data_IF_670954811663
#
_entry.id   IF_670954811663
#
_cell.length_a   1.000
_cell.length_b   1.000
_cell.length_c   1.000
_cell.angle_alpha   90.00
_cell.angle_beta   90.00
_cell.angle_gamma   90.00
#
_symmetry.space_group_name_H-M   'P 1'
#
loop_
_entity.id
_entity.type
_entity.pdbx_description
1 polymer ?
#
# COMPACT_ATOMS: atom_id res chain seq x y z
N UNK A 1 12.25 18.95 -17.76
CA UNK A 1 11.11 18.00 -17.96
C UNK A 1 9.93 18.49 -16.73
N UNK A 2 8.69 19.06 -17.21
CA UNK A 2 7.97 19.31 -15.99
C UNK A 2 6.93 17.90 -15.28
N UNK A 3 7.82 17.16 -14.75
CA UNK A 3 7.26 16.47 -14.17
C UNK A 3 6.71 16.15 -12.60
N UNK A 4 5.81 16.11 -12.23
CA UNK A 4 5.00 16.47 -11.36
C UNK A 4 4.91 15.56 -9.79
N UNK A 5 5.13 14.44 -10.72
CA UNK A 5 4.87 13.36 -9.31
C UNK A 5 5.60 11.74 -9.96
N UNK A 6 6.02 11.16 -9.14
CA UNK A 6 6.97 9.51 -9.39
C UNK A 6 6.03 8.58 -8.38
N UNK A 7 5.83 7.37 -8.98
CA UNK A 7 5.12 6.68 -8.42
C UNK A 7 6.15 5.66 -8.09
N UNK A 8 6.51 5.20 -6.66
CA UNK A 8 7.80 3.84 -6.80
C UNK A 8 6.95 2.14 -6.69
N UNK A 9 7.15 1.30 -7.47
CA UNK A 9 6.83 0.39 -6.67
C UNK A 9 7.82 -0.37 -5.90
N UNK A 10 6.99 0.36 -4.66
CA UNK A 10 7.91 -0.47 -2.80
C UNK A 10 7.98 -1.58 -2.24
N UNK A 11 6.38 -2.28 -2.95
CA UNK A 11 5.85 -3.77 -2.39
C UNK A 11 5.98 -3.89 -0.67
N UNK A 12 7.03 -4.20 -0.10
CA UNK A 12 7.40 -4.02 1.39
C UNK A 12 8.63 -3.25 2.15
N UNK A 13 8.30 -2.80 3.50
CA UNK A 13 9.71 -2.37 4.14
C UNK A 13 10.01 -3.17 4.73
N UNK A 14 10.29 -4.34 4.32
CA UNK A 14 10.90 -5.49 5.14
C UNK A 14 12.02 -6.39 3.94
N UNK A 15 13.29 -5.87 4.18
CA UNK A 15 13.84 -6.54 3.11
C UNK A 15 13.56 -7.82 2.44
N UNK A 16 13.64 -9.26 3.58
CA UNK A 16 13.37 -10.36 3.33
C UNK A 16 12.12 -10.61 2.30
N UNK A 17 11.15 -10.00 2.78
CA UNK A 17 9.73 -9.87 1.93
C UNK A 17 10.39 -9.35 0.07
N UNK A 18 11.33 -8.54 0.06
CA UNK A 18 11.95 -8.32 -0.82
C UNK A 18 12.59 -8.98 -1.81
N UNK A 19 13.59 -9.77 -0.89
CA UNK A 19 14.27 -10.91 -1.68
C UNK A 19 13.56 -11.60 -1.83
N UNK A 20 12.42 -12.17 -1.46
CA UNK A 20 11.45 -13.37 -2.01
C UNK A 20 10.79 -12.65 -2.92
N UNK A 21 10.21 -11.47 -3.04
CA UNK A 21 9.52 -11.02 -4.10
C UNK A 21 10.51 -11.13 -5.35
N UNK A 22 11.73 -11.25 -5.18
CA UNK A 22 12.57 -10.67 -6.09
C UNK A 22 12.60 -9.61 -7.33
N UNK A 23 12.74 -8.50 -5.81
CA UNK A 23 12.56 -7.34 -6.76
C UNK A 23 13.93 -6.76 -6.65
N UNK A 24 14.69 -7.41 -6.35
CA UNK A 24 16.35 -6.95 -6.47
C UNK A 24 16.34 -5.29 -6.30
N UNK A 25 15.86 -4.97 -4.86
CA UNK A 25 16.47 -3.28 -4.58
C UNK A 25 16.31 -4.07 -2.95
N UNK A 26 17.24 -2.93 -2.59
CA UNK A 26 17.55 -2.60 -1.13
C UNK A 26 16.41 -1.13 -0.66
N UNK A 27 16.11 -1.46 0.65
CA UNK A 27 14.98 -0.70 1.68
C UNK A 27 16.73 1.14 1.24
N UNK A 28 17.46 1.04 1.48
CA UNK A 28 18.69 1.98 1.43
C UNK A 28 18.13 2.44 0.24
N UNK A 29 18.45 2.08 -1.14
CA UNK A 29 18.42 2.30 -2.40
C UNK A 29 16.26 3.00 -2.52
N UNK A 30 15.63 2.41 -2.09
CA UNK A 30 14.05 3.21 -1.84
C UNK A 30 14.19 4.25 -1.09
N UNK A 31 14.56 4.40 -0.29
CA UNK A 31 14.70 5.81 1.04
C UNK A 31 15.65 6.88 0.08
N UNK A 32 16.72 6.64 -0.25
CA UNK A 32 17.41 7.47 -1.16
C UNK A 32 16.53 7.67 -1.89
N UNK A 33 16.15 7.17 -3.37
CA UNK A 33 15.03 7.50 -4.26
C UNK A 33 14.15 8.17 -4.11
N UNK A 34 13.91 7.93 -3.04
CA UNK A 34 11.97 9.12 -2.94
C UNK A 34 12.85 10.25 -1.81
N UNK A 35 13.71 10.29 -1.17
CA UNK A 35 14.58 11.56 -0.26
C UNK A 35 15.13 12.44 -1.81
N UNK A 36 15.82 11.75 -2.81
CA UNK A 36 16.10 12.39 -3.93
C UNK A 36 14.81 13.20 -4.75
N UNK A 37 13.95 12.71 -5.01
CA UNK A 37 12.52 12.96 -5.58
C UNK A 37 12.07 14.37 -5.04
N UNK A 38 11.99 13.76 -3.27
CA UNK A 38 11.34 15.16 -2.63
C UNK A 38 12.59 16.54 -2.69
N UNK A 39 13.88 16.18 -2.93
CA UNK A 39 14.62 17.45 -2.76
C UNK A 39 14.42 17.88 -4.03
N UNK A 40 13.66 17.53 -5.22
CA UNK A 40 13.69 18.11 -6.48
C UNK A 40 12.21 18.83 -6.42
N UNK A 41 11.45 18.52 -5.31
CA UNK A 41 10.48 19.14 -5.10
C UNK A 41 9.03 18.59 -5.67
N UNK A 42 9.26 17.16 -6.59
CA UNK A 42 8.56 16.05 -7.08
C UNK A 42 7.73 15.54 -6.22
N UNK A 43 6.64 15.44 -6.30
CA UNK A 43 5.56 14.56 -5.67
C UNK A 43 6.10 13.45 -5.30
N UNK A 44 6.04 11.94 -4.57
CA UNK A 44 6.27 11.24 -3.96
C UNK A 44 5.08 10.16 -4.41
N UNK A 45 5.06 8.92 -4.70
CA UNK A 45 3.59 7.93 -4.42
C UNK A 45 4.51 6.48 -4.32
N UNK A 46 3.96 6.03 -3.11
CA UNK A 46 4.79 4.57 -2.72
C UNK A 46 3.41 3.34 -3.49
N UNK A 47 3.57 2.55 -3.93
CA UNK A 47 2.75 1.17 -3.79
C UNK A 47 3.36 0.35 -2.93
N UNK A 48 2.64 -0.95 -2.27
CA UNK A 48 2.92 -1.48 -1.36
C UNK A 48 2.03 -2.86 -1.58
N UNK A 49 2.20 -4.00 -0.95
CA UNK A 49 1.78 -5.41 -1.35
C UNK A 49 1.17 -5.55 0.07
N UNK A 50 0.52 -6.22 0.76
CA UNK A 50 0.40 -6.96 2.09
C UNK A 50 -0.40 -8.34 1.70
N UNK A 51 0.23 -9.54 2.09
CA UNK A 51 -0.29 -10.89 2.13
C UNK A 51 0.88 -11.47 0.88
N UNK A 52 1.88 -11.20 0.71
CA UNK A 52 3.36 -11.45 0.62
C UNK A 52 3.52 -13.45 0.67
N UNK A 53 3.95 -14.18 0.25
CA UNK A 53 3.90 -14.89 0.78
C UNK A 53 5.49 -15.01 1.88
N UNK A 54 5.58 -15.93 2.95
CA UNK A 54 6.59 -15.69 4.64
C UNK A 54 5.80 -13.73 5.19
N UNK A 55 5.10 -13.26 4.43
CA UNK A 55 5.01 -12.04 5.41
C UNK A 55 3.68 -12.77 7.07
N UNK A 56 4.47 -11.69 7.86
CA UNK A 56 3.97 -12.16 8.82
C UNK A 56 3.27 -10.50 9.35
N UNK A 57 2.53 -10.49 10.52
CA UNK A 57 2.37 -9.19 11.59
C UNK A 57 3.29 -8.33 11.54
N UNK A 58 4.40 -8.72 11.73
CA UNK A 58 5.72 -8.27 12.12
C UNK A 58 6.10 -7.73 10.99
N UNK A 59 6.02 -8.22 9.62
CA UNK A 59 6.59 -7.69 8.46
C UNK A 59 5.85 -6.10 7.93
N UNK A 60 4.53 -6.53 8.56
CA UNK A 60 3.45 -5.84 7.87
C UNK A 60 3.68 -4.76 8.23
N UNK A 61 4.19 -4.55 10.00
CA UNK A 61 4.14 -3.66 10.89
C UNK A 61 5.53 -2.82 10.70
N UNK A 62 6.59 -3.59 9.99
CA UNK A 62 7.82 -2.69 9.41
C UNK A 62 7.47 -2.00 7.63
N UNK A 63 6.68 -2.61 7.45
CA UNK A 63 6.44 -2.05 5.98
C UNK A 63 5.43 -0.43 6.34
N UNK A 64 4.58 -0.53 7.32
CA UNK A 64 3.83 0.64 8.06
C UNK A 64 4.99 1.56 8.21
N UNK A 65 6.00 1.16 9.43
CA UNK A 65 6.82 1.90 9.48
C UNK A 65 8.05 2.99 8.74
N UNK A 66 8.21 1.89 7.81
CA UNK A 66 9.22 2.39 6.82
C UNK A 66 8.64 3.17 6.00
N UNK A 67 7.53 3.39 5.71
CA UNK A 67 6.52 4.34 4.72
C UNK A 67 6.42 5.44 5.37
N UNK A 68 5.84 5.22 6.21
CA UNK A 68 6.01 6.62 7.68
C UNK A 68 7.38 6.93 7.90
N UNK A 69 8.32 6.78 7.41
CA UNK A 69 9.83 7.31 8.00
C UNK A 69 10.61 7.78 6.66
N UNK A 70 10.07 7.76 5.44
CA UNK A 70 10.01 8.52 4.08
C UNK A 70 9.72 8.71 3.16
N UNK A 71 9.97 10.17 2.54
CA UNK A 71 9.21 11.40 2.81
C UNK A 71 7.89 11.37 1.43
N UNK A 72 7.09 10.50 1.59
CA UNK A 72 6.08 9.99 0.61
C UNK A 72 5.16 11.16 0.65
N UNK A 73 4.42 11.30 -0.97
CA UNK A 73 3.44 12.09 -0.66
C UNK A 73 2.00 11.43 -0.40
N UNK A 74 1.85 10.27 -1.16
CA UNK A 74 0.90 9.91 -1.19
C UNK A 74 1.03 8.45 -1.08
N UNK A 75 0.07 7.05 -1.23
CA UNK A 75 0.36 5.34 -1.28
C UNK A 75 -0.96 5.14 -1.66
N UNK A 76 -0.23 3.66 -2.18
CA UNK A 76 -2.11 2.88 -2.43
C UNK A 76 -1.12 1.68 -1.95
N UNK A 77 -2.07 0.74 -1.14
CA UNK A 77 -1.88 -0.91 -0.81
C UNK A 77 -2.96 -1.89 -1.34
N UNK A 78 -2.01 -2.52 -1.65
CA UNK A 78 -2.90 -3.77 -2.62
C UNK A 78 -2.73 -5.08 -1.54
N UNK A 79 -3.82 -5.70 -1.64
CA UNK A 79 -3.51 -7.35 -1.82
C UNK A 79 -2.77 -8.45 -3.02
N UNK A 80 -1.85 -9.08 -2.09
CA UNK A 80 -1.34 -10.11 -3.28
C UNK A 80 -2.44 -11.06 -4.26
N UNK A 81 -2.59 -10.19 -5.05
CA UNK A 81 -3.36 -11.34 -6.23
C UNK A 81 -2.38 -12.23 -6.98
N UNK A 82 -2.45 -13.74 -6.47
CA UNK A 82 -1.39 -14.32 -7.72
C UNK A 82 -2.28 -14.65 -8.86
N UNK A 83 -2.11 -14.37 -10.36
CA UNK A 83 -3.01 -14.46 -11.42
C UNK A 83 -2.11 -16.01 -11.97
N UNK A 84 -2.81 -16.91 -12.22
CA UNK A 84 -2.92 -18.08 -12.63
C UNK A 84 -1.71 -17.80 -13.91
N UNK A 85 -0.91 -19.00 -14.21
CA UNK A 85 0.48 -18.79 -15.05
C UNK A 85 1.44 -18.02 -14.16
N UNK A 86 1.04 -17.08 -13.32
CA UNK A 86 2.55 -16.72 -12.97
C UNK A 86 3.66 -17.60 -11.83
N UNK A 87 4.68 -17.15 -11.54
CA UNK A 87 5.65 -17.71 -10.93
C UNK A 87 5.05 -17.75 -9.70
N UNK A 88 4.56 -16.23 -9.34
CA UNK A 88 3.92 -16.02 -7.89
C UNK A 88 2.95 -16.89 -7.25
N UNK A 89 1.94 -17.48 -8.35
CA UNK A 89 0.85 -18.12 -8.42
C UNK A 89 1.33 -19.51 -7.65
N UNK A 90 2.27 -20.28 -8.31
CA UNK A 90 2.75 -21.35 -8.03
C UNK A 90 3.43 -21.58 -5.99
N UNK A 91 4.24 -20.53 -6.37
CA UNK A 91 4.50 -20.06 -4.95
C UNK A 91 3.77 -19.99 -4.19
N UNK A 92 2.29 -18.56 -4.13
CA UNK A 92 1.51 -19.41 -3.29
C UNK A 92 0.69 -20.23 -3.54
N UNK A 93 0.36 -20.78 -4.14
CA UNK A 93 -0.22 -22.65 -3.65
C UNK A 93 0.48 -22.93 -2.79
N UNK A 94 1.76 -22.90 -2.80
CA UNK A 94 2.87 -24.13 -1.91
C UNK A 94 2.68 -22.90 -0.70
N UNK A 95 2.17 -21.90 -0.35
CA UNK A 95 2.61 -21.00 0.89
C UNK A 95 1.54 -20.34 1.38
N UNK A 96 0.55 -21.02 0.91
CA UNK A 96 -1.09 -20.26 1.64
C UNK A 96 -2.46 -20.49 0.91
N UNK A 97 -3.47 -20.18 0.69
CA UNK A 97 -4.75 -20.43 0.27
C UNK A 97 -4.93 -19.77 -0.69
N UNK A 98 -5.13 -19.93 -2.07
CA UNK A 98 -5.55 -19.24 -2.95
C UNK A 98 -7.17 -19.36 -3.49
N UNK A 99 -8.15 -18.16 -3.30
CA UNK A 99 -9.59 -18.52 -4.11
C UNK A 99 -9.43 -18.25 -5.38
N UNK A 100 -10.21 -19.12 -5.95
CA UNK A 100 -9.93 -19.56 -7.57
C UNK A 100 -11.10 -18.45 -8.35
N UNK A 101 -11.63 -17.47 -7.60
CA UNK A 101 -12.62 -16.98 -8.22
C UNK A 101 -11.68 -15.65 -8.76
N UNK A 102 -11.94 -15.72 -9.91
CA UNK A 102 -11.37 -14.76 -10.92
C UNK A 102 -12.15 -13.52 -11.12
N UNK A 103 -13.33 -13.43 -10.88
CA UNK A 103 -14.00 -12.08 -10.53
C UNK A 103 -13.37 -11.19 -9.44
N UNK A 104 -13.04 -11.89 -8.88
CA UNK A 104 -12.27 -11.20 -7.27
C UNK A 104 -10.65 -10.80 -7.31
N UNK A 105 -9.81 -11.27 -8.78
CA UNK A 105 -8.60 -11.29 -8.89
C UNK A 105 -8.54 -9.91 -9.39
N UNK A 106 -8.73 -9.01 -9.12
CA UNK A 106 -8.89 -7.33 -8.70
C UNK A 106 -7.86 -6.14 -7.85
N UNK A 107 -6.53 -7.18 -7.04
CA UNK A 107 -5.27 -6.20 -6.55
C UNK A 107 -5.86 -5.64 -5.30
N UNK A 108 -7.59 -5.46 -5.06
CA UNK A 108 -8.25 -4.92 -4.05
C UNK A 108 -8.25 -6.33 -2.62
N UNK A 109 -9.18 -7.47 -3.53
CA UNK A 109 -9.83 -8.14 -2.65
C UNK A 109 -8.89 -9.51 -1.97
N UNK A 110 -8.78 -10.17 -0.84
CA UNK A 110 -8.18 -10.70 -0.49
C UNK A 110 -8.67 -12.41 -1.07
N UNK A 111 -7.91 -12.49 -2.13
CA UNK A 111 -8.07 -14.03 -3.19
C UNK A 111 -6.78 -14.65 -2.09
N UNK A 112 -5.96 -14.17 -1.83
CA UNK A 112 -4.68 -15.01 -1.12
C UNK A 112 -4.41 -14.83 0.07
N UNK A 113 -4.30 -15.89 0.97
CA UNK A 113 -3.91 -15.85 2.32
C UNK A 113 -3.14 -16.60 2.61
N UNK A 114 -1.50 -15.92 2.79
CA UNK A 114 -0.47 -16.88 3.16
C UNK A 114 -0.34 -18.09 5.08
N UNK A 115 -0.17 -18.75 4.91
CA UNK A 115 0.98 -19.45 6.00
C UNK A 115 0.22 -18.62 7.30
N UNK A 116 0.22 -18.71 8.17
CA UNK A 116 -0.60 -18.11 9.56
C UNK A 116 -1.13 -16.65 9.72
N UNK A 117 -1.63 -16.14 8.16
CA UNK A 117 -2.74 -15.62 8.50
C UNK A 117 -3.76 -15.66 8.36
N UNK A 118 -4.65 -15.00 8.81
CA UNK A 118 -5.90 -14.48 7.69
C UNK A 118 -6.49 -13.31 6.90
N UNK A 119 -7.60 -13.38 6.77
CA UNK A 119 -8.13 -12.04 5.61
C UNK A 119 -8.73 -11.14 6.61
N UNK A 120 -8.83 -11.35 7.89
CA UNK A 120 -8.94 -10.49 8.77
C UNK A 120 -7.91 -9.38 9.21
N UNK A 121 -6.56 -10.50 9.62
CA UNK A 121 -5.62 -9.95 9.85
C UNK A 121 -5.06 -9.03 8.65
N UNK A 122 -5.21 -9.26 7.50
CA UNK A 122 -4.79 -8.42 6.05
C UNK A 122 -5.32 -7.33 5.92
N UNK A 123 -6.48 -7.58 6.48
CA UNK A 123 -7.71 -5.95 6.32
C UNK A 123 -7.52 -4.95 7.29
N UNK A 124 -7.36 -5.73 8.59
CA UNK A 124 -6.99 -4.79 10.11
C UNK A 124 -5.93 -3.99 9.64
N UNK A 125 -4.68 -4.13 8.79
CA UNK A 125 -2.98 -4.05 8.73
C UNK A 125 -3.50 -2.88 7.65
N UNK A 126 -4.49 -3.77 6.49
CA UNK A 126 -3.82 -2.32 5.50
C UNK A 126 -5.13 -1.27 5.80
N UNK A 127 -6.26 -1.01 6.78
CA UNK A 127 -6.90 0.06 7.45
C UNK A 127 -6.13 0.43 8.24
N UNK A 128 -5.01 -0.03 9.25
CA UNK A 128 -4.25 0.43 10.10
C UNK A 128 -2.99 1.29 8.87
N UNK A 129 -2.57 0.64 8.16
CA UNK A 129 -1.54 1.40 7.34
C UNK A 129 -2.29 2.87 6.36
N UNK A 130 -3.15 2.99 6.24
CA UNK A 130 -4.13 3.99 5.66
C UNK A 130 -4.17 4.29 6.43
N UNK A 131 -4.71 4.46 7.92
CA UNK A 131 -4.70 5.06 8.82
C UNK A 131 -3.69 5.94 9.64
N UNK A 132 -2.76 5.42 9.57
CA UNK A 132 -1.30 5.61 10.17
C UNK A 132 -0.24 6.56 8.97
N UNK A 133 -0.89 6.05 8.14
CA UNK A 133 -0.17 7.07 6.97
C UNK A 133 -0.74 8.58 6.59
N UNK A 134 -2.50 8.32 6.43
CA UNK A 134 -3.32 9.71 5.88
C UNK A 134 -3.63 10.36 7.07
N UNK A 135 -3.29 10.17 8.52
CA UNK A 135 -3.56 11.00 10.03
C UNK A 135 -2.76 11.94 10.05
N UNK A 136 -1.17 11.68 9.09
CA UNK A 136 0.05 11.82 9.70
C UNK A 136 -0.14 13.99 9.27
N UNK A 137 -0.04 14.63 10.20
CA UNK A 137 0.30 16.38 10.35
C UNK A 137 0.57 16.68 8.80
N UNK A 138 1.86 16.04 8.54
CA UNK A 138 2.43 16.66 6.96
C UNK A 138 1.51 16.12 5.91
N UNK A 139 0.90 14.69 6.03
CA UNK A 139 0.17 14.32 4.97
C UNK A 139 -1.30 15.33 4.58
N UNK A 140 -1.98 15.20 5.91
CA UNK A 140 -3.10 16.59 5.94
C UNK A 140 -2.50 17.81 5.29
N UNK A 141 -1.81 18.11 5.85
CA UNK A 141 -1.04 19.88 6.02
C UNK A 141 -0.96 19.72 3.93
N UNK A 142 -0.38 18.67 3.09
CA UNK A 142 0.12 18.31 2.00
C UNK A 142 -0.98 18.46 0.84
N UNK A 143 -2.29 18.21 1.66
CA UNK A 143 -3.83 17.84 0.77
C UNK A 143 -4.54 19.32 1.04
N UNK A 144 -4.58 19.62 2.29
CA UNK A 144 -4.86 20.85 2.23
C UNK A 144 -4.13 21.98 1.78
N UNK A 145 -2.92 22.49 1.77
CA UNK A 145 -2.51 23.07 0.65
C UNK A 145 -2.84 22.86 -1.19
N UNK A 146 -2.99 21.59 -1.46
CA UNK A 146 -3.43 21.17 -2.56
C UNK A 146 -4.37 21.73 -2.99
N UNK A 147 -5.59 22.22 -2.06
CA UNK A 147 -6.76 22.17 -2.26
C UNK A 147 -6.67 23.92 -2.40
N UNK A 148 -6.10 24.80 -1.68
CA UNK A 148 -5.72 25.84 -1.46
C UNK A 148 -5.20 26.22 -2.91
N UNK A 149 -4.37 25.54 -4.06
CA UNK A 149 -3.91 25.47 -5.45
C UNK A 149 -4.96 25.43 -6.27
N UNK A 150 -6.05 24.59 -6.10
CA UNK A 150 -7.02 24.40 -7.17
C UNK A 150 -8.28 24.39 -6.06
N UNK A 151 -9.45 25.20 -6.22
CA UNK A 151 -10.64 25.05 -4.68
C UNK A 151 -11.22 24.30 -5.65
N UNK A 152 -11.83 24.27 -7.52
CA UNK A 152 -12.70 23.58 -7.77
C UNK A 152 -12.55 21.97 -7.37
N UNK A 153 -11.43 21.40 -7.02
CA UNK A 153 -11.62 19.80 -6.68
C UNK A 153 -12.38 19.59 -5.22
N UNK A 154 -12.55 20.89 -4.60
CA UNK A 154 -12.52 20.69 -3.24
C UNK A 154 -14.34 19.83 -2.80
N UNK A 155 -15.14 19.60 -3.83
CA UNK A 155 -16.70 18.70 -3.15
C UNK A 155 -15.46 17.30 -3.68
N UNK A 156 -14.85 17.06 -4.52
CA UNK A 156 -14.15 15.89 -4.62
C UNK A 156 -13.50 15.51 -4.06
N UNK A 157 -12.67 16.18 -2.94
CA UNK A 157 -11.85 16.33 -2.02
C UNK A 157 -12.59 15.60 -0.93
N UNK A 158 -13.95 16.32 -0.43
CA UNK A 158 -14.60 15.96 0.71
C UNK A 158 -15.71 14.50 0.69
N UNK A 159 -15.69 14.05 -1.04
CA UNK A 159 -15.83 12.91 -1.16
C UNK A 159 -15.20 11.80 -0.89
N UNK A 160 -13.76 11.91 -1.38
CA UNK A 160 -12.75 11.21 -1.08
C UNK A 160 -12.56 10.89 -0.03
N UNK A 161 -12.64 12.23 0.90
CA UNK A 161 -11.93 12.09 2.43
C UNK A 161 -12.96 11.85 2.88
N UNK A 162 -14.42 11.71 2.93
CA UNK A 162 -15.69 10.89 3.11
C UNK A 162 -15.39 9.40 3.24
N UNK A 163 -15.27 8.92 2.03
CA UNK A 163 -14.88 7.54 1.31
C UNK A 163 -13.96 7.11 2.29
N UNK A 164 -12.38 7.81 2.83
CA UNK A 164 -11.47 7.34 3.67
C UNK A 164 -12.15 7.32 4.76
N UNK A 165 -12.73 8.05 5.24
CA UNK A 165 -12.89 7.71 6.63
C UNK A 165 -14.04 6.73 6.88
N UNK A 166 -14.81 6.39 6.27
CA UNK A 166 -15.98 5.54 5.76
C UNK A 166 -15.04 3.74 6.13
N UNK A 167 -14.06 4.11 5.16
CA UNK A 167 -12.92 2.89 4.82
C UNK A 167 -12.18 2.33 6.10
N UNK A 168 -11.55 3.81 6.66
CA UNK A 168 -10.64 3.54 7.90
C UNK A 168 -11.50 3.62 9.14
N UNK A 169 -12.67 4.20 9.44
CA UNK A 169 -13.71 4.17 10.98
C UNK A 169 -14.86 3.13 10.66
N UNK A 170 -15.18 3.16 9.49
CA UNK A 170 -16.24 2.14 9.63
C UNK A 170 -16.53 0.96 9.65
N UNK A 171 -17.65 0.37 10.18
CA UNK A 171 -17.48 -1.04 10.56
C UNK A 171 -17.39 -1.78 9.11
N UNK A 172 -16.80 -3.31 9.65
CA UNK A 172 -16.87 -4.23 8.49
C UNK A 172 -18.34 -4.38 8.14
N UNK A 173 -19.14 -3.91 7.39
CA UNK A 173 -20.08 -4.03 6.96
C UNK A 173 -20.12 -4.98 5.38
N UNK A 174 -20.17 -5.97 6.04
CA UNK A 174 -20.26 -7.18 4.20
C UNK A 174 -18.80 -7.43 3.93
N UNK A 175 -18.34 -8.38 4.66
CA UNK A 175 -16.94 -9.59 3.84
C UNK A 175 -18.41 -9.95 2.88
N UNK A 176 -18.58 -10.70 0.72
CA UNK A 176 -18.91 -10.71 0.77
C UNK A 176 -18.39 -12.06 0.55
#
# INVERSE_FOLDING_TARGET
SGCWQINYGIESGNQRILDFAKKEITINQIEKAVRLTHKAGILSKGYFIFGLPYETEETMKNTIGFAKSIPLDDMSIFMLTPFPGSEMYDIAEQHGRIDKDFEKMNLLDVVYVPNGLSKEILFNYQRSFMKEFYLRPRIIGNYLKRLLVNPLNVFNMIKAFSGFLNSVFGKTTGIP
#
